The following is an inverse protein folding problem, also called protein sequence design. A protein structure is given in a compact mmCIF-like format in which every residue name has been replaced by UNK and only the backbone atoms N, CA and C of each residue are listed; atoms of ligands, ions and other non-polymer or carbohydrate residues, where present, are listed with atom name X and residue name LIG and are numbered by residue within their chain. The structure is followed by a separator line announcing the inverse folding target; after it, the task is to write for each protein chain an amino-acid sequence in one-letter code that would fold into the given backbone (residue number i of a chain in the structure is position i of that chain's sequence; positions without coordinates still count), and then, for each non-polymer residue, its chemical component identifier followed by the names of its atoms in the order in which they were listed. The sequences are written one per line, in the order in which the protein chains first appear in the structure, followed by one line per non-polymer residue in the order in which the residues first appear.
data_IF_748165031987
#
_entry.id   IF_748165031987
#
_cell.length_a   1.000
_cell.length_b   1.000
_cell.length_c   1.000
_cell.angle_alpha   90.00
_cell.angle_beta   90.00
_cell.angle_gamma   90.00
#
_symmetry.space_group_name_H-M   'P 1'
#
loop_
_entity.id
_entity.type
_entity.pdbx_description
1 polymer ?
#
# COMPACT_ATOMS: atom_id res chain seq x y z
N UNK A 1 30.16 7.19 4.13
CA UNK A 1 28.83 7.64 3.99
C UNK A 1 28.06 8.29 4.99
N UNK A 2 27.23 9.15 4.26
CA UNK A 2 26.73 10.19 4.98
C UNK A 2 25.75 9.50 6.15
N UNK A 3 25.94 10.06 7.47
CA UNK A 3 25.13 9.79 8.95
C UNK A 3 23.74 9.35 8.46
N UNK A 4 22.81 8.28 8.73
CA UNK A 4 21.67 8.23 8.60
C UNK A 4 21.07 9.11 9.75
N UNK A 5 19.68 9.23 8.95
CA UNK A 5 19.00 10.53 9.65
C UNK A 5 18.12 9.69 10.55
N UNK A 6 17.90 10.43 11.85
CA UNK A 6 16.78 9.27 12.84
C UNK A 6 15.22 9.07 11.95
N UNK A 7 14.75 9.84 10.96
CA UNK A 7 13.96 9.78 10.06
C UNK A 7 14.08 8.10 9.36
N UNK A 8 15.19 7.91 8.59
CA UNK A 8 15.70 7.14 7.42
C UNK A 8 15.82 6.04 8.54
N UNK A 9 16.58 5.56 10.00
CA UNK A 9 16.37 4.80 10.42
C UNK A 9 14.79 3.75 10.84
N UNK A 10 13.85 5.18 11.42
CA UNK A 10 12.65 4.60 11.31
C UNK A 10 11.98 3.89 10.27
N UNK A 11 12.28 4.76 8.96
CA UNK A 11 11.70 3.90 8.20
C UNK A 11 12.05 2.59 7.96
N UNK A 12 13.34 2.70 7.86
CA UNK A 12 14.14 1.02 7.44
C UNK A 12 13.78 0.09 8.90
N UNK A 13 13.73 0.59 9.87
CA UNK A 13 13.06 -0.41 10.79
C UNK A 13 11.53 -1.05 10.88
N UNK A 14 10.79 0.09 10.16
CA UNK A 14 9.30 -0.62 10.38
C UNK A 14 9.05 -0.85 9.23
N UNK A 15 9.64 -0.70 7.78
CA UNK A 15 9.60 -1.57 6.33
C UNK A 15 9.99 -3.16 6.64
N UNK A 16 11.39 -3.15 7.58
CA UNK A 16 11.66 -4.40 7.62
C UNK A 16 10.94 -5.07 8.51
N UNK A 17 10.78 -4.65 9.65
CA UNK A 17 9.28 -5.23 10.64
C UNK A 17 8.35 -5.95 9.81
N UNK A 18 7.39 -4.95 8.58
CA UNK A 18 6.76 -5.30 7.91
C UNK A 18 6.98 -6.47 7.16
N UNK A 19 8.37 -6.19 6.19
CA UNK A 19 8.61 -7.24 5.33
C UNK A 19 8.43 -8.47 6.43
N UNK A 20 9.13 -9.08 7.45
CA UNK A 20 9.36 -9.81 8.05
C UNK A 20 7.78 -10.37 9.13
N UNK A 21 7.56 -9.45 9.28
CA UNK A 21 6.03 -9.61 9.69
C UNK A 21 4.98 -10.81 9.24
N UNK A 22 4.91 -10.30 7.83
CA UNK A 22 4.43 -10.82 6.36
C UNK A 22 4.94 -11.65 5.50
N UNK A 23 6.15 -12.15 5.44
CA UNK A 23 6.49 -12.37 4.51
C UNK A 23 6.83 -12.43 3.11
N UNK A 24 7.07 -10.57 3.35
CA UNK A 24 6.64 -9.58 2.13
C UNK A 24 7.51 -10.25 0.81
N UNK A 25 8.62 -10.89 1.80
CA UNK A 25 10.22 -10.78 0.54
C UNK A 25 11.02 -11.77 1.06
N UNK A 26 11.07 -12.91 0.40
CA UNK A 26 12.58 -14.02 0.39
C UNK A 26 13.41 -13.83 -0.67
N UNK A 27 14.45 -14.47 -0.31
CA UNK A 27 15.53 -15.00 -0.95
C UNK A 27 15.04 -15.63 -2.80
N UNK A 28 15.71 -14.82 -3.39
CA UNK A 28 14.94 -15.78 -5.33
C UNK A 28 14.22 -14.31 -5.44
N UNK A 29 13.27 -13.54 -4.64
CA UNK A 29 12.47 -12.88 -5.20
C UNK A 29 12.89 -11.70 -6.22
N UNK A 30 11.81 -11.33 -7.52
CA UNK A 30 12.30 -10.45 -7.99
C UNK A 30 10.97 -9.73 -8.26
N UNK A 31 11.12 -8.13 -7.36
CA UNK A 31 10.34 -7.11 -7.14
C UNK A 31 10.39 -6.02 -7.96
N UNK A 32 9.31 -5.90 -8.45
CA UNK A 32 8.97 -4.78 -9.45
C UNK A 32 8.00 -3.87 -8.53
N UNK A 33 8.89 -2.26 -7.91
CA UNK A 33 8.28 -1.53 -7.08
C UNK A 33 7.76 -0.70 -8.63
N UNK A 34 6.43 -0.18 -8.23
CA UNK A 34 5.87 0.48 -9.02
C UNK A 34 5.99 2.26 -8.66
N UNK A 35 6.72 2.85 -9.10
CA UNK A 35 7.00 4.14 -9.19
C UNK A 35 5.84 5.19 -9.72
N UNK A 36 5.45 5.79 -8.76
CA UNK A 36 4.03 6.55 -9.37
C UNK A 36 4.29 8.27 -9.62
N UNK A 37 6.32 8.35 -9.09
CA UNK A 37 6.47 9.68 -8.98
C UNK A 37 6.23 10.94 -8.32
N UNK A 38 5.41 10.25 -6.86
CA UNK A 38 5.07 10.55 -5.73
C UNK A 38 5.88 9.97 -4.51
N UNK A 39 6.00 10.89 -3.39
CA UNK A 39 6.67 10.82 -2.56
C UNK A 39 7.01 9.64 -1.94
N UNK A 40 5.81 8.94 -1.85
CA UNK A 40 5.57 7.49 -1.13
C UNK A 40 6.50 6.75 -1.70
N UNK A 41 6.37 6.49 -3.34
CA UNK A 41 6.56 5.60 -4.54
C UNK A 41 8.41 5.59 -4.34
N UNK A 42 9.10 7.06 -4.40
CA UNK A 42 10.43 6.81 -4.45
C UNK A 42 11.05 7.03 -2.79
N UNK A 43 10.11 6.52 -1.43
CA UNK A 43 10.27 6.64 -0.19
C UNK A 43 10.35 5.07 0.02
N UNK A 44 9.69 4.26 -1.28
CA UNK A 44 9.67 2.62 -0.72
C UNK A 44 10.98 2.55 -1.80
N UNK A 45 11.03 3.14 -2.46
CA UNK A 45 11.93 2.91 -3.76
C UNK A 45 13.56 2.44 -3.09
N UNK A 46 14.02 3.75 -1.83
CA UNK A 46 15.09 4.21 -1.62
C UNK A 46 15.20 3.07 -0.38
N UNK A 47 14.24 3.25 0.27
CA UNK A 47 14.33 2.30 1.62
C UNK A 47 14.21 0.78 1.41
N UNK A 48 13.89 0.11 0.29
CA UNK A 48 13.83 -1.19 -0.21
C UNK A 48 15.58 -1.17 -0.88
N UNK A 49 16.27 -0.61 -1.30
CA UNK A 49 17.34 -0.40 -1.93
C UNK A 49 17.76 -0.47 -0.86
N UNK A 50 18.35 0.11 -0.10
CA UNK A 50 18.90 0.44 1.28
C UNK A 50 18.49 -1.33 2.52
N UNK A 51 17.28 -1.96 2.47
CA UNK A 51 17.32 -3.22 2.82
C UNK A 51 18.39 -4.42 2.52
N UNK A 52 17.88 -4.06 0.75
CA UNK A 52 18.57 -4.99 -0.52
C UNK A 52 19.95 -5.41 0.07
N UNK A 53 20.63 -4.42 0.29
CA UNK A 53 22.19 -4.41 0.86
C UNK A 53 22.64 -4.45 2.44
N UNK A 54 21.91 -5.02 3.16
CA UNK A 54 21.81 -5.00 4.52
C UNK A 54 21.12 -6.20 4.74
N UNK A 55 20.34 -6.92 3.66
CA UNK A 55 19.85 -7.95 4.45
C UNK A 55 20.28 -8.83 4.01
N UNK A 56 20.47 -10.61 4.49
CA UNK A 56 21.03 -11.78 4.39
C UNK A 56 20.44 -12.44 2.99
N UNK A 57 19.08 -11.84 2.83
CA UNK A 57 18.19 -12.36 1.58
C UNK A 57 18.24 -11.61 0.23
N UNK A 58 18.80 -12.32 -0.73
CA UNK A 58 18.83 -12.07 -1.97
C UNK A 58 17.78 -12.09 -2.71
N UNK A 59 17.72 -10.83 -2.96
CA UNK A 59 16.26 -10.38 -3.76
C UNK A 59 16.68 -9.46 -4.82
N UNK A 60 16.20 -9.06 -5.89
CA UNK A 60 15.95 -8.35 -7.15
C UNK A 60 14.60 -7.37 -6.80
N UNK A 61 15.67 -5.88 -6.82
CA UNK A 61 15.02 -5.09 -7.46
C UNK A 61 14.75 -4.09 -8.34
N UNK A 62 13.80 -4.02 -9.02
CA UNK A 62 13.69 -3.09 -10.30
C UNK A 62 12.67 -2.19 -10.25
N UNK A 63 12.88 -0.73 -10.43
CA UNK A 63 11.64 0.04 -10.67
C UNK A 63 11.27 0.53 -12.00
N UNK A 64 9.34 0.26 -11.79
CA UNK A 64 8.85 0.12 -13.27
C UNK A 64 8.07 1.40 -12.65
N UNK A 65 7.52 2.54 -13.77
CA UNK A 65 6.72 3.73 -13.71
C UNK A 65 5.85 3.44 -15.08
N UNK A 66 4.44 3.70 -14.94
CA UNK A 66 3.43 3.73 -16.06
C UNK A 66 3.77 5.49 -16.29
N UNK A 67 3.93 5.46 -17.82
CA UNK A 67 3.86 6.90 -18.58
C UNK A 67 2.12 6.63 -19.02
N UNK A 68 1.51 7.38 -18.61
CA UNK A 68 -0.02 7.46 -19.34
C UNK A 68 -0.29 8.26 -20.38
N UNK A 69 0.68 9.05 -20.56
CA UNK A 69 0.73 9.73 -21.87
C UNK A 69 -0.19 11.34 -21.23
N UNK A 70 -0.30 11.72 -20.20
CA UNK A 70 -0.46 12.57 -19.35
C UNK A 70 -0.22 14.03 -19.77
N UNK A 71 -0.76 15.57 -19.89
CA UNK A 71 -0.20 16.77 -20.61
C UNK A 71 0.28 17.15 -19.26
N UNK A 72 2.49 17.32 -19.71
CA UNK A 72 2.95 18.21 -18.96
C UNK A 72 3.48 16.42 -17.89
N UNK A 73 3.70 15.59 -18.68
CA UNK A 73 4.49 14.69 -17.98
C UNK A 73 5.83 14.69 -18.57
N UNK A 74 6.89 14.77 -17.38
CA UNK A 74 8.00 15.04 -17.59
C UNK A 74 8.83 14.03 -16.05
N UNK A 75 9.76 13.13 -16.89
CA UNK A 75 10.35 12.17 -15.96
C UNK A 75 12.09 12.24 -15.91
N UNK A 76 12.73 13.31 -16.56
CA UNK A 76 14.15 13.36 -16.17
C UNK A 76 14.47 13.32 -15.15
N UNK A 77 13.97 13.91 -14.44
CA UNK A 77 14.47 13.64 -12.99
C UNK A 77 14.21 12.49 -12.42
N UNK A 78 12.82 11.53 -12.58
CA UNK A 78 13.10 10.49 -11.94
C UNK A 78 14.34 9.43 -12.92
N UNK A 79 14.69 9.64 -14.20
CA UNK A 79 15.38 8.99 -14.47
C UNK A 79 16.87 9.04 -14.02
N UNK A 80 17.12 10.56 -13.62
CA UNK A 80 18.88 10.84 -13.70
C UNK A 80 18.86 10.22 -11.77
N UNK A 81 17.54 10.38 -11.68
CA UNK A 81 17.17 9.78 -9.98
C UNK A 81 17.15 8.45 -9.91
N UNK A 82 17.13 7.31 -10.54
CA UNK A 82 17.07 6.16 -10.66
C UNK A 82 19.09 5.78 -11.53
N UNK A 83 19.07 6.07 -12.46
CA UNK A 83 20.65 5.92 -12.60
C UNK A 83 21.58 6.60 -11.98
N UNK A 84 21.67 7.89 -11.26
CA UNK A 84 22.76 8.15 -10.05
C UNK A 84 22.39 7.02 -9.50
N UNK A 85 21.54 6.02 -8.73
CA UNK A 85 21.71 5.13 -7.66
C UNK A 85 21.91 3.75 -8.57
N UNK A 86 22.27 3.93 -9.40
CA UNK A 86 22.24 2.49 -10.39
C UNK A 86 20.89 1.54 -10.53
N UNK A 87 19.86 1.89 -9.87
CA UNK A 87 18.98 1.09 -10.12
C UNK A 87 18.01 1.13 -11.14
N UNK A 88 17.65 -0.22 -11.86
CA UNK A 88 16.98 -0.87 -12.55
C UNK A 88 15.92 -0.45 -12.98
N UNK A 89 15.50 0.24 -14.08
CA UNK A 89 14.26 0.26 -14.37
C UNK A 89 14.12 0.55 -15.74
N UNK A 90 12.18 0.58 -16.04
CA UNK A 90 11.82 0.61 -16.72
C UNK A 90 10.59 1.88 -16.88
N UNK A 91 10.68 3.10 -17.72
CA UNK A 91 9.54 3.90 -18.33
C UNK A 91 8.55 3.57 -19.44
N UNK A 92 7.84 3.13 -18.76
CA UNK A 92 6.83 2.09 -20.04
C UNK A 92 5.37 3.34 -20.17
N UNK A 93 5.49 3.84 -21.65
CA UNK A 93 4.40 4.56 -21.96
C UNK A 93 3.60 3.94 -22.86
N UNK A 94 2.02 4.24 -22.70
CA UNK A 94 0.89 3.90 -22.70
C UNK A 94 -0.37 5.00 -22.40
N UNK A 95 -0.96 5.43 -23.53
CA UNK A 95 -2.01 6.48 -23.59
C UNK A 95 -3.19 5.74 -23.30
N UNK A 96 -3.33 6.08 -21.95
CA UNK A 96 -4.38 5.14 -20.81
C UNK A 96 -5.32 6.90 -21.05
N UNK A 97 -4.25 7.77 -20.59
CA UNK A 97 -5.16 9.13 -20.74
C UNK A 97 -6.37 9.67 -21.84
N UNK A 98 -5.90 9.75 -22.41
CA UNK A 98 -7.20 9.63 -23.89
C UNK A 98 -8.04 8.78 -23.91
N UNK A 99 -7.87 7.37 -23.60
CA UNK A 99 -8.65 6.23 -23.41
C UNK A 99 -9.73 6.77 -22.46
N UNK A 100 -9.33 6.98 -21.42
CA UNK A 100 -10.05 7.57 -20.16
C UNK A 100 -11.16 8.91 -20.07
N UNK A 101 -10.25 9.81 -20.73
CA UNK A 101 -11.63 10.82 -21.37
C UNK A 101 -12.17 10.44 -22.32
N UNK A 102 -12.05 9.86 -23.09
CA UNK A 102 -12.90 9.30 -24.12
C UNK A 102 -14.11 8.66 -23.63
N UNK A 103 -13.87 7.75 -22.89
CA UNK A 103 -15.19 6.53 -21.91
C UNK A 103 -15.79 7.55 -21.47
N UNK A 104 -15.36 8.47 -20.21
CA UNK A 104 -16.17 8.84 -19.01
C UNK A 104 -16.41 10.16 -19.21
N UNK A 105 -17.76 10.65 -19.89
CA UNK A 105 -18.70 12.26 -19.50
C UNK A 105 -17.46 13.06 -18.57
N UNK A 106 -17.56 14.34 -18.99
CA UNK A 106 -17.40 15.46 -17.85
C UNK A 106 -17.99 15.70 -16.78
N UNK A 107 -17.44 15.48 -15.64
CA UNK A 107 -18.50 15.18 -14.51
C UNK A 107 -18.57 13.80 -13.39
N UNK A 108 -17.81 13.05 -13.72
CA UNK A 108 -17.76 11.83 -13.48
C UNK A 108 -16.37 11.25 -13.15
N UNK A 109 -16.29 10.31 -11.86
CA UNK A 109 -15.11 9.62 -11.30
C UNK A 109 -14.30 8.78 -12.66
N UNK A 110 -13.21 9.98 -13.07
CA UNK A 110 -12.32 9.01 -13.85
C UNK A 110 -11.73 7.75 -12.76
N UNK A 111 -11.75 7.61 -11.64
CA UNK A 111 -10.63 6.72 -10.93
C UNK A 111 -10.99 5.19 -10.87
N UNK A 112 -11.94 5.13 -11.03
CA UNK A 112 -12.20 3.34 -11.18
C UNK A 112 -11.43 2.77 -12.49
N UNK A 113 -12.22 3.59 -13.65
CA UNK A 113 -11.40 2.77 -14.94
C UNK A 113 -10.08 2.97 -14.98
N UNK A 114 -9.40 4.58 -14.03
CA UNK A 114 -7.99 4.58 -14.99
C UNK A 114 -7.19 4.01 -13.92
N UNK A 115 -7.48 3.32 -12.60
CA UNK A 115 -6.87 2.43 -11.66
C UNK A 115 -7.04 1.30 -12.56
N UNK A 116 -8.18 0.45 -13.03
CA UNK A 116 -8.29 -0.96 -13.67
C UNK A 116 -7.32 -0.94 -14.55
N UNK A 117 -7.15 -0.40 -15.60
CA UNK A 117 -5.86 0.31 -17.01
C UNK A 117 -4.81 -0.23 -16.09
N UNK A 118 -4.49 0.52 -15.73
CA UNK A 118 -2.89 0.81 -14.74
C UNK A 118 -3.19 -0.45 -14.21
N UNK A 119 -3.73 -1.16 -13.32
CA UNK A 119 -3.43 -2.44 -12.88
C UNK A 119 -3.37 -3.47 -14.20
N UNK A 120 -3.79 -3.51 -14.93
CA UNK A 120 -3.75 -4.60 -15.61
C UNK A 120 -2.40 -4.54 -16.59
N UNK A 121 -1.84 -3.22 -17.44
CA UNK A 121 -0.48 -2.54 -17.53
C UNK A 121 0.42 -2.68 -16.05
N UNK A 122 0.65 -3.29 -15.96
CA UNK A 122 1.60 -2.95 -15.06
C UNK A 122 1.51 -5.13 -14.56
N UNK A 123 0.15 -5.66 -14.36
CA UNK A 123 0.49 -6.82 -13.92
C UNK A 123 0.89 -7.55 -15.34
N UNK A 124 0.59 -7.44 -16.63
CA UNK A 124 0.89 -7.88 -17.65
C UNK A 124 2.64 -7.48 -17.73
N UNK A 125 3.24 -6.56 -17.58
CA UNK A 125 4.30 -6.04 -17.42
C UNK A 125 5.32 -6.93 -16.56
N UNK A 126 4.72 -7.20 -15.68
CA UNK A 126 5.21 -7.94 -14.06
C UNK A 126 5.18 -9.82 -14.81
N UNK A 127 4.40 -9.96 -15.57
CA UNK A 127 4.45 -11.48 -16.28
C UNK A 127 5.49 -11.10 -16.85
N UNK A 128 5.27 -10.34 -18.32
CA UNK A 128 6.33 -10.62 -19.26
C UNK A 128 7.83 -10.98 -19.00
N UNK A 129 8.35 -9.88 -18.13
CA UNK A 129 9.19 -9.68 -17.02
C UNK A 129 9.99 -10.53 -16.14
N UNK A 130 8.82 -11.71 -15.74
CA UNK A 130 8.76 -12.70 -14.76
C UNK A 130 8.88 -11.95 -12.93
N UNK A 131 8.66 -10.91 -13.21
CA UNK A 131 8.37 -10.13 -11.39
C UNK A 131 7.82 -11.08 -11.13
N UNK A 132 7.55 -12.17 -9.90
CA UNK A 132 6.84 -12.52 -8.94
C UNK A 132 5.93 -11.56 -7.63
N UNK A 133 7.24 -10.48 -7.57
CA UNK A 133 6.26 -9.45 -6.31
C UNK A 133 6.41 -8.26 -7.16
N UNK A 134 5.49 -7.73 -6.66
CA UNK A 134 4.69 -5.69 -7.16
C UNK A 134 4.89 -5.27 -5.79
N UNK A 135 5.71 -4.17 -6.05
CA UNK A 135 5.42 -3.53 -4.45
C UNK A 135 4.88 -1.78 -4.76
N UNK A 136 4.20 -1.62 -3.88
CA UNK A 136 2.85 -0.67 -4.10
C UNK A 136 3.32 0.39 -2.30
N UNK A 137 3.86 1.83 -3.09
CA UNK A 137 4.34 2.79 -2.17
C UNK A 137 3.21 3.02 -0.97
N UNK A 138 1.63 2.10 -0.51
CA UNK A 138 1.07 2.47 0.22
C UNK A 138 1.62 2.26 1.95
N UNK A 139 1.17 3.24 2.43
CA UNK A 139 1.72 3.55 4.08
C UNK A 139 0.65 3.18 4.99
N UNK A 140 0.55 3.28 6.57
CA UNK A 140 0.18 3.35 7.38
C UNK A 140 -1.67 4.04 7.24
N UNK A 141 -1.05 5.25 7.36
CA UNK A 141 -2.15 6.43 6.80
C UNK A 141 -3.05 5.85 5.99
N UNK A 142 -2.53 5.62 4.67
CA UNK A 142 -3.42 5.18 3.67
C UNK A 142 -4.55 4.19 4.12
N UNK A 143 -4.00 2.80 5.14
CA UNK A 143 -4.28 1.68 5.64
C UNK A 143 -5.69 1.87 6.51
N UNK A 144 -5.12 2.76 7.27
CA UNK A 144 -6.11 3.49 8.03
C UNK A 144 -7.79 3.93 7.36
N UNK A 145 -7.40 5.29 6.86
CA UNK A 145 -8.24 5.57 6.44
C UNK A 145 -9.36 5.25 5.06
N UNK A 146 -8.44 3.84 4.71
CA UNK A 146 -9.26 2.66 3.53
C UNK A 146 -10.19 2.51 4.62
N UNK A 147 -9.69 1.84 5.47
CA UNK A 147 -10.54 1.11 6.76
C UNK A 147 -11.52 1.83 7.39
N UNK A 148 -11.48 3.13 7.47
CA UNK A 148 -12.69 3.81 7.88
C UNK A 148 -13.69 4.43 6.67
N UNK A 149 -12.82 4.57 5.57
CA UNK A 149 -14.10 4.77 4.32
C UNK A 149 -14.84 3.39 4.06
N UNK A 150 -13.98 2.46 4.25
CA UNK A 150 -14.82 1.45 4.11
C UNK A 150 -16.04 1.13 4.71
N UNK A 151 -15.96 1.48 5.95
CA UNK A 151 -17.00 1.32 7.35
C UNK A 151 -18.20 2.74 6.91
N UNK A 152 -17.50 3.88 6.88
CA UNK A 152 -18.04 4.99 6.62
C UNK A 152 -19.66 5.10 5.35
N UNK A 153 -19.05 4.30 4.37
CA UNK A 153 -18.96 4.75 2.61
C UNK A 153 -19.98 3.51 2.32
N UNK A 154 -19.19 2.39 2.57
CA UNK A 154 -19.32 0.83 2.31
C UNK A 154 -20.21 -0.22 3.11
N UNK A 155 -20.38 0.05 4.18
CA UNK A 155 -20.22 -0.82 5.47
C UNK A 155 -19.95 -2.10 5.41
N UNK A 156 -18.49 -1.99 5.52
CA UNK A 156 -17.61 -2.97 5.02
C UNK A 156 -16.77 -3.10 6.25
N UNK A 157 -15.83 -4.03 6.80
CA UNK A 157 -15.01 -3.90 7.87
C UNK A 157 -13.58 -4.25 7.02
N UNK A 158 -13.13 -3.15 5.85
CA UNK A 158 -12.00 -3.69 4.98
C UNK A 158 -10.84 -2.58 4.59
N UNK A 159 -9.55 -2.80 4.36
CA UNK A 159 -8.97 -2.27 3.88
C UNK A 159 -7.52 -2.73 2.79
N UNK A 160 -6.50 -2.28 2.90
CA UNK A 160 -5.57 -2.50 1.59
C UNK A 160 -4.63 -3.96 2.19
N UNK A 161 -4.37 -4.92 2.07
CA UNK A 161 -3.92 -5.76 2.68
C UNK A 161 -2.26 -5.30 2.68
N UNK A 162 -1.31 -5.82 3.72
CA UNK A 162 -0.16 -5.80 3.39
C UNK A 162 0.65 -6.76 2.66
N UNK A 163 -0.26 -8.06 2.52
CA UNK A 163 0.53 -8.80 1.30
C UNK A 163 -0.88 -9.47 0.67
N UNK A 164 -0.94 -9.54 -0.65
CA UNK A 164 -1.96 -9.67 -1.32
C UNK A 164 -1.82 -10.52 -2.86
N UNK A 165 -2.41 -11.85 -2.97
CA UNK A 165 -2.47 -12.46 -3.58
C UNK A 165 -3.53 -11.44 -5.30
N UNK A 166 -2.43 -11.44 -6.71
CA UNK A 166 -3.55 -10.64 -7.32
C UNK A 166 -4.49 -11.51 -7.81
N UNK A 167 -5.29 -10.45 -8.43
CA UNK A 167 -6.81 -10.74 -8.88
C UNK A 167 -6.87 -12.64 -10.14
N UNK A 168 -5.35 -11.73 -10.85
CA UNK A 168 -5.23 -13.22 -11.67
C UNK A 168 -4.29 -14.27 -11.09
N UNK A 169 -4.24 -14.23 -9.74
CA UNK A 169 -3.33 -15.25 -9.10
C UNK A 169 -2.26 -15.41 -9.54
N UNK A 170 -1.78 -14.37 -10.55
CA UNK A 170 0.27 -14.51 -10.59
C UNK A 170 1.00 -14.04 -9.92
N UNK A 171 0.91 -12.87 -9.21
CA UNK A 171 1.63 -11.90 -8.92
C UNK A 171 1.45 -12.17 -7.37
N UNK A 172 2.30 -11.88 -6.25
CA UNK A 172 1.91 -11.42 -5.11
C UNK A 172 2.05 -9.52 -5.15
N UNK A 173 0.93 -9.11 -4.48
CA UNK A 173 1.29 -7.46 -4.47
C UNK A 173 1.79 -7.33 -2.64
N UNK A 174 2.71 -6.49 -2.84
CA UNK A 174 2.79 -6.24 -0.92
C UNK A 174 3.14 -4.49 -0.86
N UNK A 175 2.66 -4.71 0.57
CA UNK A 175 2.70 -2.69 0.68
C UNK A 175 3.88 -2.95 2.02
N UNK A 176 5.23 -2.71 1.78
CA UNK A 176 6.61 -3.07 2.83
C UNK A 176 6.60 -1.65 3.48
N UNK A 177 5.99 -0.32 3.52
CA UNK A 177 5.54 0.42 4.14
C UNK A 177 4.33 0.81 5.14
N UNK A 178 3.53 -0.61 4.93
CA UNK A 178 2.12 -0.62 5.99
C UNK A 178 2.18 -0.30 7.40
N UNK A 179 3.28 0.04 7.64
CA UNK A 179 3.74 0.40 9.40
C UNK A 179 4.25 1.94 9.09
N UNK A 180 5.12 2.43 8.01
CA UNK A 180 5.26 3.68 7.99
C UNK A 180 4.10 5.00 8.23
N UNK A 181 4.64 5.83 8.89
CA UNK A 181 3.53 7.17 8.97
C UNK A 181 4.05 8.05 8.07
N UNK A 182 2.81 8.38 7.45
CA UNK A 182 2.81 9.68 6.32
C UNK A 182 3.55 11.17 6.47
N UNK A 183 3.84 10.68 7.91
CA UNK A 183 4.76 12.27 8.65
C UNK A 183 6.27 11.79 8.24
N UNK A 184 6.56 10.86 8.29
CA UNK A 184 7.76 10.12 8.39
C UNK A 184 8.40 10.31 6.92
N UNK A 185 7.69 9.50 6.12
CA UNK A 185 7.74 9.57 4.65
C UNK A 185 7.54 11.05 3.78
N UNK A 186 7.37 12.69 4.52
CA UNK A 186 7.25 13.37 3.97
C UNK A 186 8.31 14.05 4.40
N UNK A 187 8.87 13.90 5.62
CA UNK A 187 9.99 14.06 6.50
C UNK A 187 11.55 13.76 5.51
N UNK A 188 11.06 12.59 5.37
CA UNK A 188 12.45 11.91 4.95
C UNK A 188 12.19 12.29 3.25
N UNK A 189 11.40 12.46 2.59
CA UNK A 189 10.72 12.81 0.89
C UNK A 189 11.86 14.21 1.01
N UNK A 190 11.65 15.21 2.10
CA UNK A 190 12.66 16.70 1.89
C UNK A 190 14.09 16.25 1.93
N UNK A 191 14.05 15.76 2.97
CA UNK A 191 15.43 14.86 2.91
C UNK A 191 16.86 15.04 2.05
N UNK A 192 15.60 14.34 1.63
CA UNK A 192 15.80 13.38 0.24
C UNK A 192 15.64 14.16 -1.32
N UNK A 193 15.66 15.44 -1.16
CA UNK A 193 14.76 16.04 -2.39
C UNK A 193 14.18 15.24 -3.58
N UNK A 194 13.08 14.40 -3.04
CA UNK A 194 12.89 13.41 -4.38
C UNK A 194 12.30 14.89 -5.90
N UNK A 195 12.73 14.17 -6.79
CA UNK A 195 11.89 14.90 -7.95
C UNK A 195 10.80 14.73 -8.49
N UNK A 196 9.83 15.18 -7.43
CA UNK A 196 8.13 14.63 -7.49
C UNK A 196 7.63 15.02 -8.66
N UNK A 197 6.88 14.05 -9.02
CA UNK A 197 6.16 14.38 -10.40
C UNK A 197 4.35 14.45 -10.00
N UNK A 198 3.94 15.84 -10.59
CA UNK A 198 3.09 16.63 -9.72
C UNK A 198 1.60 15.35 -11.06
N UNK A 199 1.11 14.55 -9.84
CA UNK A 199 -0.46 14.19 -10.66
C UNK A 199 -1.29 15.43 -10.69
N UNK A 200 -1.27 15.33 -11.96
CA UNK A 200 -2.50 16.66 -12.26
C UNK A 200 -3.59 15.93 -13.07
N UNK A 201 -4.30 14.77 -12.82
CA UNK A 201 -4.97 13.75 -13.28
C UNK A 201 -6.50 13.44 -11.79
N UNK A 202 -6.20 13.84 -11.26
CA UNK A 202 -7.69 13.78 -9.91
C UNK A 202 -8.13 14.91 -9.24
N UNK A 203 -8.85 15.57 -9.92
CA UNK A 203 -10.36 16.22 -9.23
C UNK A 203 -11.18 15.20 -9.02
N UNK A 204 -11.53 14.50 -8.67
CA UNK A 204 -12.18 12.87 -8.46
C UNK A 204 -13.18 13.01 -6.51
N UNK A 205 -13.86 12.88 -6.85
CA UNK A 205 -14.98 13.28 -5.71
C UNK A 205 -13.97 12.10 -4.87
N UNK A 206 -13.88 11.18 -4.76
CA UNK A 206 -12.79 9.79 -4.35
C UNK A 206 -11.53 10.51 -3.59
N UNK A 207 -11.16 11.37 -4.36
CA UNK A 207 -10.11 12.27 -3.51
C UNK A 207 -10.18 13.05 -2.24
N UNK A 208 -12.03 13.64 -2.40
CA UNK A 208 -12.26 14.68 -1.19
C UNK A 208 -12.56 13.66 -0.39
N UNK A 209 -13.54 12.50 -0.64
CA UNK A 209 -13.81 12.08 0.15
C UNK A 209 -12.59 11.12 1.77
N UNK A 210 -11.61 10.63 0.57
CA UNK A 210 -10.36 10.55 1.47
C UNK A 210 -9.62 11.83 1.86
N UNK A 211 -9.46 13.01 1.40
CA UNK A 211 -9.06 13.95 2.37
C UNK A 211 -9.63 14.31 3.61
N UNK A 212 -11.35 14.18 3.29
CA UNK A 212 -12.42 14.54 4.82
C UNK A 212 -12.13 13.80 5.81
N UNK A 213 -11.76 12.38 5.21
CA UNK A 213 -11.55 11.20 6.42
C UNK A 213 -9.94 10.84 6.89
N UNK A 214 -9.55 11.58 6.13
CA UNK A 214 -7.95 12.11 6.55
C UNK A 214 -8.19 13.55 7.82
N UNK A 215 -8.45 13.93 6.92
CA UNK A 215 -8.91 15.12 8.33
C UNK A 215 -9.68 14.88 9.89
N UNK A 216 -10.84 13.87 9.73
CA UNK A 216 -11.36 13.26 10.57
C UNK A 216 -10.16 12.37 11.51
N UNK A 217 -9.61 11.82 10.96
CA UNK A 217 -8.34 11.05 11.54
C UNK A 217 -7.50 12.18 12.01
N UNK A 218 -6.97 12.78 11.52
CA UNK A 218 -6.55 13.35 12.29
C UNK A 218 -7.10 14.60 13.29
N UNK A 219 -8.29 14.95 13.18
CA UNK A 219 -9.01 15.87 14.26
C UNK A 219 -8.79 14.85 15.89
N UNK A 220 -9.59 13.19 15.50
CA UNK A 220 -9.19 12.19 16.53
C UNK A 220 -7.91 12.10 17.14
N UNK A 221 -6.79 12.13 16.24
CA UNK A 221 -5.45 11.92 16.94
C UNK A 221 -4.97 13.24 17.53
N UNK A 222 -5.82 14.83 17.46
CA UNK A 222 -5.33 15.78 18.55
C UNK A 222 -5.86 15.28 19.81
N UNK A 223 -6.76 14.50 20.19
CA UNK A 223 -7.88 13.97 21.63
C UNK A 223 -6.80 13.16 21.87
N UNK A 224 -6.81 11.93 21.40
CA UNK A 224 -6.06 10.73 21.61
C UNK A 224 -4.71 10.72 20.34
N UNK A 225 -3.50 10.67 20.88
CA UNK A 225 -2.43 10.43 18.96
C UNK A 225 -2.57 9.23 19.61
N UNK A 226 -2.66 8.06 19.69
CA UNK A 226 -2.67 6.86 20.10
C UNK A 226 -3.65 6.02 18.65
N UNK A 227 -4.45 7.22 18.44
CA UNK A 227 -6.01 6.47 17.64
C UNK A 227 -5.14 6.28 16.21
N UNK A 228 -4.20 6.60 15.41
CA UNK A 228 -4.02 6.00 14.54
C UNK A 228 -3.34 4.49 14.48
N UNK A 229 -2.35 4.40 14.98
CA UNK A 229 -1.87 3.26 15.92
C UNK A 229 -3.03 2.20 16.30
N UNK A 230 -4.36 2.49 17.38
CA UNK A 230 -5.16 1.63 17.30
C UNK A 230 -5.70 1.02 16.27
N UNK A 231 -6.28 1.82 14.92
CA UNK A 231 -6.77 1.90 14.04
C UNK A 231 -5.80 1.05 13.00
N UNK A 232 -4.73 0.95 13.12
CA UNK A 232 -3.81 -0.16 12.44
C UNK A 232 -3.71 -1.49 13.57
N UNK A 233 -3.83 -1.43 14.94
CA UNK A 233 -3.86 -2.83 15.37
C UNK A 233 -5.27 -3.32 15.24
N UNK A 234 -6.21 -2.33 15.21
CA UNK A 234 -7.35 -3.39 14.36
C UNK A 234 -7.68 -4.21 13.23
N UNK A 235 -6.97 -3.95 12.50
CA UNK A 235 -6.60 -4.32 11.24
C UNK A 235 -6.62 -5.63 11.45
N UNK A 236 -5.06 -6.25 11.99
CA UNK A 236 -4.90 -7.35 12.88
C UNK A 236 -5.51 -8.12 14.08
N UNK A 237 -6.34 -7.74 14.53
CA UNK A 237 -7.07 -8.27 15.77
C UNK A 237 -8.02 -8.02 16.03
N UNK A 238 -9.11 -8.96 15.23
CA UNK A 238 -10.19 -9.17 14.58
C UNK A 238 -11.10 -10.19 15.86
N UNK A 239 -11.81 -9.78 16.53
CA UNK A 239 -12.29 -11.10 17.82
C UNK A 239 -13.64 -11.32 17.25
N UNK A 240 -13.63 -12.34 16.15
CA UNK A 240 -15.08 -13.34 15.32
C UNK A 240 -16.22 -13.07 16.15
N UNK A 241 -16.06 -13.58 17.82
CA UNK A 241 -17.01 -13.57 18.23
C UNK A 241 -17.60 -12.52 19.10
N UNK A 242 -17.08 -11.02 18.77
CA UNK A 242 -17.77 -9.62 18.70
C UNK A 242 -18.32 -9.16 17.66
N UNK A 243 -18.21 -9.93 16.59
CA UNK A 243 -18.76 -9.13 15.46
C UNK A 243 -20.25 -9.95 15.17
N UNK A 244 -20.95 -9.26 13.83
CA UNK A 244 -22.29 -9.93 13.75
C UNK A 244 -21.92 -10.77 12.20
N UNK A 245 -20.59 -11.60 12.21
CA UNK A 245 -20.62 -12.19 10.60
C UNK A 245 -20.56 -13.23 11.13
N UNK A 246 -21.76 -14.08 10.41
CA UNK A 246 -22.59 -14.91 10.67
C UNK A 246 -21.93 -16.48 9.81
N UNK A 247 -21.39 -16.36 8.86
CA UNK A 247 -20.68 -17.21 8.11
C UNK A 247 -19.14 -17.61 8.70
N UNK A 248 -18.45 -16.30 9.53
CA UNK A 248 -17.25 -16.71 10.75
C UNK A 248 -17.32 -16.95 12.20
N UNK A 249 -18.71 -16.74 12.33
CA UNK A 249 -19.01 -17.32 14.00
C UNK A 249 -20.63 -17.89 14.00
N UNK A 250 -20.41 -19.33 14.56
CA UNK A 250 -21.57 -19.88 14.60
C UNK A 250 -22.17 -19.61 15.51
N UNK A 251 -23.59 -18.53 15.49
CA UNK A 251 -24.20 -17.94 16.96
C UNK A 251 -25.69 -19.50 16.85
N UNK A 252 -25.48 -20.19 15.68
CA UNK A 252 -26.56 -21.35 16.38
C UNK A 252 -26.76 -22.49 16.89
N UNK A 253 -25.37 -22.48 17.12
CA UNK A 253 -24.87 -23.93 18.01
C UNK A 253 -24.14 -23.35 19.12
N UNK A 254 -24.30 -22.30 19.91
CA UNK A 254 -23.78 -21.53 20.66
C UNK A 254 -24.30 -22.79 22.28
N UNK A 255 -25.31 -22.89 22.02
CA UNK A 255 -26.09 -23.80 23.09
C UNK A 255 -25.65 -25.01 23.32
N UNK A 256 -25.15 -25.60 22.08
CA UNK A 256 -24.43 -27.29 22.30
C UNK A 256 -23.10 -27.31 22.82
N UNK A 257 -22.41 -26.14 22.81
CA UNK A 257 -21.28 -25.89 22.63
C UNK A 257 -20.94 -25.46 24.47
N UNK A 258 -22.18 -24.81 25.21
CA UNK A 258 -22.41 -24.48 26.85
C UNK A 258 -22.75 -26.39 27.14
N UNK A 259 -23.55 -26.74 27.02
CA UNK A 259 -24.18 -28.40 27.40
C UNK A 259 -22.57 -29.79 27.41
N UNK A 260 -21.80 -29.12 26.70
CA UNK A 260 -20.19 -30.15 26.52
C UNK A 260 -19.95 -29.49 27.61
N UNK A 261 -19.82 -27.98 28.03
CA UNK A 261 -18.90 -27.66 29.51
C UNK A 261 -19.54 -28.45 30.31
N UNK A 262 -20.70 -28.68 30.44
CA UNK A 262 -21.54 -28.92 31.82
C UNK A 262 -21.33 -30.53 32.58
N UNK A 263 -20.88 -31.12 31.15
CA UNK A 263 -21.08 -32.83 31.21
C UNK A 263 -19.78 -33.11 31.73
N UNK A 264 -18.52 -31.88 31.59
CA UNK A 264 -17.40 -32.44 32.38
C UNK A 264 -16.96 -32.00 33.57
N UNK A 265 -17.73 -30.83 34.39
CA UNK A 265 -17.07 -30.68 35.68
C UNK A 265 -18.26 -31.72 36.69
N UNK A 266 -19.16 -32.61 36.04
CA UNK A 266 -19.57 -33.64 36.92
C UNK A 266 -18.69 -34.88 36.93
N UNK A 267 -17.66 -34.99 35.89
CA UNK A 267 -16.77 -36.05 36.06
C UNK A 267 -15.29 -36.44 36.74
N UNK A 268 -15.04 -35.16 37.55
CA UNK A 268 -14.09 -34.79 38.45
C UNK A 268 -14.64 -34.85 39.94
#
# INVERSE_FOLDING_TARGET
MPKESAVEKKLLHYTGKAIADYGMIQTGDRVMVCLSGGKDSYTLMRILHLLQRRTNNKFELFAFTLDQAQPGWNDDGLREWLQSRKIPFEILREDTYSIVKAKIPEGNTYCSLCSRMRRGIIYRYAEENGFNKIALGHHRDDLICTLLMSILYNGEIRSMPPKLLSDNKRHIVIRPLAYCQEKDIIEYAKEQMYPIIPCTLCGSQENLVRQRTKVLIDQLAKDNPKIPSNMLHALGSVKLSQLMDRNRWDFKNLEKQQIIGDQKTEAE
#
